data_IF_692290769898
#
_entry.id   IF_692290769898
#
_cell.length_a   1.000
_cell.length_b   1.000
_cell.length_c   1.000
_cell.angle_alpha   90.00
_cell.angle_beta   90.00
_cell.angle_gamma   90.00
#
_symmetry.space_group_name_H-M   'P 1'
#
loop_
_entity.id
_entity.type
_entity.pdbx_description
1 polymer ?
#
# COMPACT_ATOMS: atom_id res chain seq x y z
N UNK A 1 6.97 11.57 -1.99
CA UNK A 1 8.04 10.63 -1.98
C UNK A 1 7.46 9.48 -1.60
N UNK A 2 7.93 8.47 -2.32
CA UNK A 2 7.71 6.94 -2.21
C UNK A 2 8.86 6.14 -1.79
N UNK A 3 8.64 4.95 -0.95
CA UNK A 3 9.05 3.43 -0.25
C UNK A 3 8.50 2.43 -1.09
N UNK A 4 8.89 1.62 -2.26
CA UNK A 4 8.16 1.00 -2.18
C UNK A 4 9.21 -0.65 -2.20
N UNK A 5 8.86 -1.69 -2.55
CA UNK A 5 9.57 -3.19 -2.90
C UNK A 5 8.90 -3.65 -3.83
N UNK A 6 9.71 -4.01 -4.97
CA UNK A 6 9.47 -5.29 -6.53
C UNK A 6 9.81 -6.17 -6.08
N UNK A 7 9.48 -7.38 -6.34
CA UNK A 7 9.60 -8.33 -6.48
C UNK A 7 11.09 -9.00 -7.36
N UNK A 8 11.91 -9.53 -7.08
CA UNK A 8 12.96 -9.80 -7.70
C UNK A 8 12.87 -10.56 -8.88
N UNK A 9 11.67 -11.78 -8.92
CA UNK A 9 11.25 -12.14 -10.07
C UNK A 9 10.07 -11.92 -10.54
N UNK A 10 9.39 -11.53 -11.49
CA UNK A 10 8.24 -11.39 -12.35
C UNK A 10 7.24 -12.39 -12.68
N UNK A 11 7.54 -13.71 -11.86
CA UNK A 11 7.33 -14.81 -11.94
C UNK A 11 5.74 -14.86 -12.81
N UNK A 12 4.91 -13.99 -11.75
CA UNK A 12 3.25 -14.15 -12.41
C UNK A 12 2.98 -12.72 -13.55
N UNK A 13 3.95 -11.76 -13.86
CA UNK A 13 3.99 -10.82 -14.82
C UNK A 13 4.34 -9.53 -13.83
N UNK A 14 4.82 -8.36 -14.83
CA UNK A 14 4.87 -7.26 -14.27
C UNK A 14 3.41 -6.62 -14.86
N UNK A 15 3.13 -6.85 -15.81
CA UNK A 15 1.68 -5.79 -15.82
C UNK A 15 0.66 -6.40 -15.07
N UNK A 16 0.12 -4.86 -14.64
CA UNK A 16 -1.43 -5.01 -13.43
C UNK A 16 -0.63 -5.41 -12.49
N UNK A 17 0.37 -5.37 -12.13
CA UNK A 17 0.64 -5.92 -10.76
C UNK A 17 0.55 -7.43 -9.59
N UNK A 18 0.51 -7.84 -10.87
CA UNK A 18 0.19 -9.67 -11.04
C UNK A 18 1.69 -9.99 -10.12
N UNK A 19 2.58 -9.52 -9.96
CA UNK A 19 3.78 -10.39 -9.12
C UNK A 19 3.89 -9.37 -7.94
N UNK A 20 3.23 -8.23 -7.71
CA UNK A 20 2.52 -7.52 -5.93
C UNK A 20 3.67 -6.65 -6.52
N UNK A 21 3.60 -5.23 -5.84
CA UNK A 21 4.72 -4.72 -5.41
C UNK A 21 3.45 -4.19 -3.60
N UNK A 22 4.66 -3.71 -2.44
CA UNK A 22 4.63 -3.49 -1.44
C UNK A 22 4.97 -2.54 -1.02
N UNK A 23 4.16 -1.53 -1.27
CA UNK A 23 4.76 0.49 -0.59
C UNK A 23 4.30 0.31 0.65
N UNK A 24 5.50 0.99 0.81
CA UNK A 24 6.04 0.87 2.51
C UNK A 24 5.21 2.13 2.74
N UNK A 25 5.37 3.34 2.00
CA UNK A 25 5.19 4.76 2.35
C UNK A 25 5.22 5.62 1.25
N UNK A 26 4.10 6.10 0.75
CA UNK A 26 3.69 7.14 -0.25
C UNK A 26 2.74 8.15 -0.16
N UNK A 27 3.69 9.45 -0.14
CA UNK A 27 2.92 10.91 0.11
C UNK A 27 3.28 12.06 -1.11
N UNK A 28 2.09 12.21 -1.17
CA UNK A 28 2.32 12.78 -2.51
C UNK A 28 3.01 14.01 -1.72
N UNK A 29 3.01 15.26 -3.02
CA UNK A 29 4.33 16.29 -2.73
C UNK A 29 3.60 17.76 -2.54
N UNK A 30 2.09 17.86 -3.35
CA UNK A 30 1.28 19.23 -3.15
C UNK A 30 0.74 19.12 -1.62
N UNK A 31 0.94 20.76 -0.50
CA UNK A 31 0.18 20.81 0.10
C UNK A 31 -1.41 20.95 0.05
N UNK A 32 -1.73 21.07 -1.20
CA UNK A 32 -3.53 20.90 -1.17
C UNK A 32 -3.60 20.43 -2.11
N UNK A 33 -4.01 18.73 -2.26
CA UNK A 33 -4.50 18.38 -3.43
C UNK A 33 -5.80 17.00 -2.99
N UNK A 34 -6.99 17.80 -3.55
CA UNK A 34 -7.94 16.64 -3.46
C UNK A 34 -8.76 16.17 -4.55
N UNK A 35 -9.69 15.44 -4.86
CA UNK A 35 -10.79 14.70 -5.77
C UNK A 35 -12.19 14.63 -5.16
N UNK A 36 -12.58 15.57 -5.28
CA UNK A 36 -13.77 14.97 -4.39
C UNK A 36 -13.91 15.65 -3.10
N UNK A 37 -14.49 14.70 -1.89
CA UNK A 37 -14.59 15.00 -1.03
C UNK A 37 -13.14 14.18 0.07
N UNK A 38 -12.32 13.82 -1.03
CA UNK A 38 -10.92 12.86 -0.63
C UNK A 38 -9.83 13.61 -0.84
N UNK A 39 -8.75 13.75 0.70
CA UNK A 39 -7.56 14.23 0.43
C UNK A 39 -6.91 13.42 0.13
N UNK A 40 -5.61 14.36 -0.74
CA UNK A 40 -4.35 13.51 -1.71
C UNK A 40 -3.27 14.31 -1.17
N UNK A 41 -3.34 15.18 -0.04
CA UNK A 41 -1.84 15.87 0.03
C UNK A 41 -1.27 15.96 0.49
N UNK A 42 0.11 16.52 0.72
CA UNK A 42 1.11 15.83 1.60
C UNK A 42 0.70 15.09 3.09
N UNK A 43 -0.07 15.71 3.60
CA UNK A 43 -0.94 14.99 4.97
C UNK A 43 -1.74 14.07 4.72
N UNK A 44 -1.48 13.27 3.80
CA UNK A 44 -2.13 12.02 3.40
C UNK A 44 -0.59 10.75 3.14
N UNK A 45 -0.95 10.18 4.01
CA UNK A 45 0.12 8.89 3.51
C UNK A 45 -0.54 7.26 3.19
N UNK A 46 -0.03 6.99 2.49
CA UNK A 46 -0.53 5.82 2.00
C UNK A 46 0.51 4.19 1.70
N UNK A 47 0.07 3.56 1.59
CA UNK A 47 0.72 2.18 1.57
C UNK A 47 0.17 0.95 1.92
N UNK A 48 0.92 -0.44 1.78
CA UNK A 48 0.15 -1.83 1.56
C UNK A 48 0.36 -2.27 0.39
N UNK A 49 0.15 -3.83 -0.25
CA UNK A 49 0.38 -4.35 -0.63
C UNK A 49 -0.47 -3.92 -2.27
N UNK A 50 0.31 -3.81 -3.63
CA UNK A 50 -0.43 -3.45 -4.86
C UNK A 50 -0.63 -5.31 -5.24
N UNK A 51 -1.88 -5.37 -6.23
CA UNK A 51 -1.73 -6.72 -6.37
C UNK A 51 -2.81 -6.95 -8.24
N UNK A 52 -3.59 -5.75 -8.29
CA UNK A 52 -4.32 -5.62 -9.35
C UNK A 52 -4.27 -3.75 -9.48
N UNK A 53 -4.03 -3.93 -11.03
CA UNK A 53 -4.42 -2.82 -11.47
C UNK A 53 -5.68 -1.58 -11.11
N UNK A 54 -6.86 -2.53 -11.58
CA UNK A 54 -8.51 -2.33 -11.14
C UNK A 54 -8.78 -2.32 -9.76
N UNK A 55 -8.58 -2.96 -8.96
CA UNK A 55 -8.58 -2.67 -7.90
C UNK A 55 -7.33 -2.57 -6.95
N UNK A 56 -6.81 -1.20 -7.26
CA UNK A 56 -5.72 -0.73 -6.47
C UNK A 56 -5.55 -0.96 -5.41
N UNK A 57 -6.64 -0.03 -4.70
CA UNK A 57 -6.70 0.12 -3.21
C UNK A 57 -7.26 -0.49 -2.51
N UNK A 58 -7.54 -2.02 -3.14
CA UNK A 58 -7.91 -3.03 -1.85
C UNK A 58 -7.48 -3.19 -0.60
N UNK A 59 -6.13 -3.04 -0.67
CA UNK A 59 -5.43 -3.55 0.71
C UNK A 59 -4.52 -2.50 0.79
N UNK A 60 -4.73 -1.06 0.35
CA UNK A 60 -4.30 0.31 0.78
C UNK A 60 -4.54 0.49 2.10
N UNK A 61 -4.20 0.67 2.70
CA UNK A 61 -4.15 1.92 3.84
C UNK A 61 -3.88 3.56 3.56
N UNK A 62 -4.45 3.94 4.71
CA UNK A 62 -3.92 5.30 4.31
C UNK A 62 -4.16 5.92 5.97
N UNK A 63 -3.16 7.33 6.28
CA UNK A 63 -3.18 7.89 6.99
C UNK A 63 -2.57 9.22 7.17
N UNK A 64 -3.81 9.76 7.90
CA UNK A 64 -3.83 11.30 7.85
C UNK A 64 -3.32 12.29 8.92
N UNK A 65 -2.36 13.40 8.90
CA UNK A 65 -1.88 13.98 9.70
C UNK A 65 -2.95 15.53 9.57
N UNK A 66 -3.58 15.43 10.76
CA UNK A 66 -4.21 17.20 10.69
C UNK A 66 -3.16 18.41 10.53
N UNK A 67 -2.41 18.59 11.58
CA UNK A 67 -1.83 20.03 11.79
C UNK A 67 -0.18 19.94 10.71
N UNK A 68 0.08 18.89 10.56
CA UNK A 68 1.50 18.33 10.27
C UNK A 68 1.61 17.78 8.53
N UNK A 69 2.66 17.81 7.94
CA UNK A 69 2.74 17.22 6.51
C UNK A 69 4.05 16.22 6.64
N UNK A 70 3.85 15.02 6.45
CA UNK A 70 5.02 14.20 5.84
C UNK A 70 6.35 14.50 5.33
N UNK A 71 6.60 15.51 4.66
CA UNK A 71 7.47 15.96 4.13
C UNK A 71 7.87 17.31 5.17
N UNK A 72 7.49 17.58 6.52
CA UNK A 72 7.94 19.08 6.79
C UNK A 72 8.98 18.30 7.86
N UNK A 73 9.24 17.05 8.14
CA UNK A 73 10.05 16.32 9.03
C UNK A 73 10.53 15.02 8.57
N UNK A 74 11.92 14.80 8.90
CA UNK A 74 12.29 13.15 8.62
C UNK A 74 11.66 12.19 9.76
N UNK A 75 11.55 10.93 9.04
CA UNK A 75 10.34 10.27 9.52
C UNK A 75 11.02 8.64 9.37
N UNK A 76 11.32 7.60 10.43
CA UNK A 76 11.59 6.32 10.40
C UNK A 76 10.36 5.35 9.26
N UNK A 77 10.58 4.70 8.19
CA UNK A 77 9.19 4.30 8.00
C UNK A 77 9.74 2.66 7.93
N UNK A 78 9.17 1.30 8.48
CA UNK A 78 9.80 0.37 8.62
C UNK A 78 8.58 -0.60 8.26
N UNK A 79 8.82 -1.91 7.77
CA UNK A 79 7.89 -2.81 7.72
C UNK A 79 8.31 -4.17 8.38
N UNK A 80 7.30 -4.82 8.72
CA UNK A 80 7.45 -6.19 8.82
C UNK A 80 6.61 -7.04 7.96
N UNK A 81 7.61 -8.20 7.50
CA UNK A 81 6.92 -8.81 6.15
C UNK A 81 6.79 -10.08 6.86
N UNK A 82 5.71 -10.82 7.47
CA UNK A 82 5.51 -12.19 7.69
C UNK A 82 4.74 -12.73 7.00
N UNK A 83 4.57 -14.17 6.96
CA UNK A 83 3.62 -14.89 6.57
C UNK A 83 2.25 -14.81 7.38
N UNK A 84 1.84 -14.53 8.16
CA UNK A 84 0.58 -14.26 9.04
C UNK A 84 0.39 -13.10 8.86
N UNK A 85 0.93 -11.56 8.30
CA UNK A 85 0.90 -10.00 8.38
C UNK A 85 1.63 -9.61 7.69
N UNK A 86 1.75 -8.17 7.47
CA UNK A 86 2.11 -7.39 6.92
C UNK A 86 2.11 -5.90 7.58
N UNK A 87 2.96 -5.47 8.23
CA UNK A 87 2.72 -4.43 9.24
C UNK A 87 3.61 -3.16 8.48
N UNK A 88 3.53 -2.10 8.52
CA UNK A 88 3.94 -0.80 7.90
C UNK A 88 4.01 0.54 9.24
N UNK A 89 5.07 0.44 9.90
CA UNK A 89 5.31 1.46 11.30
C UNK A 89 5.76 3.08 10.71
N UNK A 90 5.47 3.75 10.98
CA UNK A 90 6.29 4.91 11.40
C UNK A 90 6.79 5.76 12.74
N UNK A 91 7.53 6.09 12.36
CA UNK A 91 8.93 6.20 14.21
C UNK A 91 7.98 5.46 14.84
N UNK A 92 8.50 4.01 14.53
CA UNK A 92 8.03 3.00 15.82
C UNK A 92 6.61 2.73 15.83
N UNK A 93 5.85 3.55 15.46
CA UNK A 93 4.16 3.73 15.43
C UNK A 93 3.52 2.84 14.01
N UNK A 94 3.27 1.85 14.67
CA UNK A 94 1.96 0.22 13.65
C UNK A 94 1.10 1.73 13.11
N UNK A 95 0.57 1.53 11.88
CA UNK A 95 -0.33 3.17 10.93
C UNK A 95 -0.96 1.78 9.80
N UNK A 96 -0.99 0.80 9.52
CA UNK A 96 -1.35 -0.36 8.58
C UNK A 96 -1.03 -1.37 8.98
N UNK A 97 -1.82 -2.47 8.74
CA UNK A 97 -1.65 -3.63 8.60
C UNK A 97 -2.36 -4.49 8.00
N UNK A 98 -2.18 -5.48 6.86
CA UNK A 98 -2.71 -6.72 6.51
C UNK A 98 -2.60 -8.03 6.92
N UNK A 99 -3.38 -8.60 6.86
CA UNK A 99 -3.53 -10.40 6.87
C UNK A 99 -3.80 -11.49 5.81
N UNK A 100 -4.32 -12.44 5.61
CA UNK A 100 -4.55 -12.82 4.82
C UNK A 100 -5.39 -13.63 5.47
N UNK A 101 -6.58 -14.24 4.26
CA UNK A 101 -7.69 -15.23 4.54
C UNK A 101 -6.73 -16.04 4.61
N UNK A 102 -8.18 -17.19 4.59
CA UNK A 102 -7.95 -18.58 4.57
C UNK A 102 -7.27 -19.01 3.14
N UNK A 103 -7.59 -18.24 2.07
CA UNK A 103 -7.08 -18.14 0.64
C UNK A 103 -5.93 -17.38 0.43
N UNK A 104 -4.92 -16.69 1.54
CA UNK A 104 -4.21 -15.96 1.31
C UNK A 104 -5.00 -14.69 1.23
N UNK A 105 -3.82 -13.51 0.18
CA UNK A 105 -3.93 -11.71 0.35
C UNK A 105 -5.48 -11.73 -1.38
N UNK A 106 -5.71 -13.17 -1.62
CA UNK A 106 -5.82 -12.57 -2.88
C UNK A 106 -7.47 -13.06 -2.16
N UNK A 107 -8.01 -13.60 -1.35
CA UNK A 107 -9.45 -13.99 -0.45
C UNK A 107 -9.81 -12.82 0.07
N UNK A 108 -8.58 -11.11 -0.25
CA UNK A 108 -9.52 -10.18 0.59
C UNK A 108 -9.72 -8.95 -0.73
N UNK A 109 -9.64 -9.82 -2.24
CA UNK A 109 -10.19 -8.96 -3.23
C UNK A 109 -11.59 -9.76 -3.45
N UNK A 110 -12.73 -8.58 -4.08
CA UNK A 110 -13.86 -8.70 -4.53
C UNK A 110 -13.59 -9.51 -5.86
N UNK A 111 -14.77 -10.18 -6.47
CA UNK A 111 -14.62 -10.80 -7.24
C UNK A 111 -14.50 -10.50 -8.65
N UNK A 112 -14.51 -9.16 -9.08
CA UNK A 112 -14.50 -8.31 -10.12
C UNK A 112 -13.10 -7.74 -10.39
N UNK A 113 -12.35 -7.82 -9.69
CA UNK A 113 -10.79 -7.99 -9.41
C UNK A 113 -9.84 -9.11 -10.59
N UNK A 114 -10.18 -9.44 -11.65
CA UNK A 114 -9.58 -10.25 -12.50
C UNK A 114 -8.36 -10.53 -13.05
N UNK A 115 -7.12 -9.71 -12.16
CA UNK A 115 -6.33 -9.76 -12.71
C UNK A 115 -4.91 -10.35 -11.60
N UNK A 116 -5.48 -10.45 -10.67
CA UNK A 116 -5.07 -11.20 -9.27
C UNK A 116 -4.45 -12.90 -9.73
N UNK A 117 -2.85 -12.91 -9.42
CA UNK A 117 -2.31 -14.26 -9.57
C UNK A 117 -3.43 -15.36 -9.01
N UNK A 118 -3.82 -16.24 -10.14
CA UNK A 118 -5.08 -16.94 -10.01
C UNK A 118 -4.37 -18.55 -9.00
N UNK A 119 -3.42 -18.65 -10.28
CA UNK A 119 -2.36 -19.82 -9.58
C UNK A 119 -1.00 -19.98 -9.10
N UNK A 120 -0.51 -20.91 -8.22
CA UNK A 120 0.70 -20.76 -7.85
C UNK A 120 1.74 -21.97 -8.62
#
# INVERSE_FOLDING_TARGET
MQILLEPFRNKYGSPHYSSGVLQIASARGNKELSSGFTDYSNKVLFGGPIMDLQCHDTLLSSKILTNERWGDDYHEYSVRWAPDRITLSVDGVEWARVEPTASGLRGRFPAQCTQLPRDL
#
